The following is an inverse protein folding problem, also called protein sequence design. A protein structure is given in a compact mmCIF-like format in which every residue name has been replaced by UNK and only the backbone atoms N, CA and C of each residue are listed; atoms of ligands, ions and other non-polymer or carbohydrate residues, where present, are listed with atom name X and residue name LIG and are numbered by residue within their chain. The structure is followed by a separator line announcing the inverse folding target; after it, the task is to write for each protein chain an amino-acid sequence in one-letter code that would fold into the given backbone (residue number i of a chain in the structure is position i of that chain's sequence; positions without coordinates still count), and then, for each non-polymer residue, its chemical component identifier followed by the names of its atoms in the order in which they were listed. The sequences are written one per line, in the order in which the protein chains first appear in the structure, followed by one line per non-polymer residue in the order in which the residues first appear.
data_IF_061399798866
#
_entry.id   IF_061399798866
#
_cell.length_a   1.000
_cell.length_b   1.000
_cell.length_c   1.000
_cell.angle_alpha   90.00
_cell.angle_beta   90.00
_cell.angle_gamma   90.00
#
_symmetry.space_group_name_H-M   'P 1'
#
loop_
_entity.id
_entity.type
_entity.pdbx_description
1 polymer ?
#
# COMPACT_ATOMS: atom_id res chain seq x y z
N UNK A 1 41.20 -9.87 -74.52
CA UNK A 1 40.89 -8.36 -74.12
C UNK A 1 39.58 -8.38 -73.76
N UNK A 2 38.70 -9.32 -74.23
CA UNK A 2 37.33 -9.57 -73.75
C UNK A 2 36.95 -9.81 -72.13
N UNK A 3 37.81 -10.28 -71.81
CA UNK A 3 37.39 -11.16 -70.44
C UNK A 3 38.32 -10.12 -69.50
N UNK A 4 38.35 -9.13 -69.90
CA UNK A 4 38.69 -8.21 -68.68
C UNK A 4 38.05 -6.91 -68.59
N UNK A 5 37.28 -6.48 -70.04
CA UNK A 5 36.19 -5.72 -69.58
C UNK A 5 34.75 -6.32 -69.14
N UNK A 6 34.69 -7.34 -68.85
CA UNK A 6 33.20 -8.12 -68.31
C UNK A 6 33.53 -8.17 -67.03
N UNK A 7 35.33 -8.21 -66.25
CA UNK A 7 35.39 -8.48 -65.25
C UNK A 7 35.24 -6.64 -64.05
N UNK A 8 35.50 -5.58 -65.02
CA UNK A 8 35.37 -4.49 -64.83
C UNK A 8 33.94 -4.18 -64.31
N UNK A 9 33.08 -4.66 -65.40
CA UNK A 9 31.65 -4.32 -64.98
C UNK A 9 30.84 -4.64 -64.14
N UNK A 10 31.32 -5.84 -63.70
CA UNK A 10 30.95 -7.28 -62.78
C UNK A 10 31.63 -6.20 -61.34
N UNK A 11 32.30 -5.70 -61.35
CA UNK A 11 32.97 -5.17 -60.05
C UNK A 11 32.03 -3.44 -59.86
N UNK A 12 32.17 -2.97 -61.11
CA UNK A 12 31.23 -1.48 -61.01
C UNK A 12 29.89 -2.07 -60.30
N UNK A 13 29.09 -2.96 -60.93
CA UNK A 13 28.14 -3.52 -60.48
C UNK A 13 27.95 -3.82 -59.23
N UNK A 14 28.31 -4.34 -58.76
CA UNK A 14 28.75 -5.07 -56.94
C UNK A 14 28.89 -3.83 -56.61
N UNK A 15 29.98 -2.90 -56.49
CA UNK A 15 29.75 -1.70 -55.67
C UNK A 15 28.59 -0.51 -55.57
N UNK A 16 27.83 -0.59 -56.44
CA UNK A 16 26.86 0.15 -57.11
C UNK A 16 25.22 -0.42 -55.99
N UNK A 17 25.65 -1.88 -56.10
CA UNK A 17 24.59 -2.54 -55.38
C UNK A 17 24.88 -2.75 -53.63
N UNK A 18 26.03 -2.92 -53.39
CA UNK A 18 26.43 -2.45 -52.02
C UNK A 18 26.20 -1.20 -51.41
N UNK A 19 26.40 -0.32 -52.51
CA UNK A 19 25.64 1.53 -51.96
C UNK A 19 24.33 1.69 -51.62
N UNK A 20 23.30 1.16 -52.72
CA UNK A 20 22.40 1.20 -52.41
C UNK A 20 21.20 0.21 -51.25
N UNK A 21 22.16 -1.26 -51.00
CA UNK A 21 21.84 -2.07 -49.91
C UNK A 21 21.88 -1.02 -48.51
N UNK A 22 23.30 -0.35 -48.33
CA UNK A 22 23.54 0.61 -47.64
C UNK A 22 22.85 1.64 -46.76
N UNK A 23 22.43 2.24 -48.00
CA UNK A 23 21.45 3.59 -48.21
C UNK A 23 20.49 3.12 -47.40
N UNK A 24 19.61 2.23 -47.96
CA UNK A 24 18.57 1.29 -47.97
C UNK A 24 18.46 0.94 -46.16
N UNK A 25 19.64 0.29 -45.80
CA UNK A 25 20.05 -0.18 -44.24
C UNK A 25 19.83 1.63 -43.49
N UNK A 26 20.48 2.41 -44.01
CA UNK A 26 20.42 3.43 -43.29
C UNK A 26 18.74 4.51 -43.02
N UNK A 27 18.54 4.58 -43.87
CA UNK A 27 16.70 4.83 -44.49
C UNK A 27 15.83 3.85 -42.89
N UNK A 28 16.09 2.68 -43.17
CA UNK A 28 15.68 1.69 -42.56
C UNK A 28 15.93 2.08 -41.18
N UNK A 29 17.04 2.03 -40.24
CA UNK A 29 17.78 3.36 -38.89
C UNK A 29 17.14 3.57 -38.63
N UNK A 30 16.75 4.85 -39.46
CA UNK A 30 16.89 6.46 -38.87
C UNK A 30 14.98 6.45 -38.96
N UNK A 31 14.07 5.27 -39.98
CA UNK A 31 13.08 5.29 -39.76
C UNK A 31 12.59 4.90 -38.41
N UNK A 32 12.97 3.39 -38.15
CA UNK A 32 13.30 3.05 -36.87
C UNK A 32 12.97 4.00 -35.83
N UNK A 33 14.29 4.89 -35.67
CA UNK A 33 14.60 5.52 -34.86
C UNK A 33 13.85 6.56 -34.68
N UNK A 34 13.14 7.53 -35.77
CA UNK A 34 12.35 8.36 -35.44
C UNK A 34 10.89 7.62 -35.47
N UNK A 35 10.20 6.15 -35.45
CA UNK A 35 9.13 5.95 -35.19
C UNK A 35 9.23 5.49 -33.82
N UNK A 36 10.23 4.52 -33.24
CA UNK A 36 10.09 4.09 -32.00
C UNK A 36 10.65 4.95 -30.56
N UNK A 37 11.27 6.11 -31.18
CA UNK A 37 11.86 7.06 -29.82
C UNK A 37 10.36 7.73 -29.37
N UNK A 38 9.64 8.49 -30.41
CA UNK A 38 8.12 9.10 -29.35
C UNK A 38 7.11 7.98 -29.15
N UNK A 39 7.61 6.53 -29.56
CA UNK A 39 6.77 5.21 -29.13
C UNK A 39 7.40 5.33 -27.76
N UNK A 40 8.69 5.24 -27.10
CA UNK A 40 8.93 4.83 -26.12
C UNK A 40 8.84 5.99 -25.16
N UNK A 41 8.88 7.05 -25.59
CA UNK A 41 8.57 8.61 -24.94
C UNK A 41 7.01 8.18 -24.24
N UNK A 42 6.01 8.35 -25.37
CA UNK A 42 5.03 8.05 -25.17
C UNK A 42 4.32 7.01 -23.94
N UNK A 43 4.97 5.79 -24.12
CA UNK A 43 4.91 4.77 -23.18
C UNK A 43 5.85 5.19 -21.72
N UNK A 44 6.69 5.62 -21.77
CA UNK A 44 7.52 5.83 -20.66
C UNK A 44 6.30 7.31 -19.79
N UNK A 45 6.22 7.99 -20.38
CA UNK A 45 5.00 9.16 -19.85
C UNK A 45 3.48 8.45 -19.35
N UNK A 46 3.45 7.44 -19.92
CA UNK A 46 1.77 6.56 -19.60
C UNK A 46 2.03 6.11 -18.39
N UNK A 47 3.19 5.34 -17.97
CA UNK A 47 3.30 4.44 -16.99
C UNK A 47 4.24 5.52 -16.04
N UNK A 48 4.76 6.64 -16.25
CA UNK A 48 5.03 7.59 -14.85
C UNK A 48 3.66 8.04 -14.54
N UNK A 49 2.72 8.37 -15.53
CA UNK A 49 1.64 8.55 -15.21
C UNK A 49 0.55 7.60 -13.68
N UNK A 50 0.53 6.94 -14.91
CA UNK A 50 0.24 5.41 -13.59
C UNK A 50 0.60 5.31 -12.03
N UNK A 51 2.15 5.37 -12.33
CA UNK A 51 2.70 5.06 -11.19
C UNK A 51 2.59 6.60 -10.23
N UNK A 52 2.52 7.94 -10.56
CA UNK A 52 1.88 8.79 -9.89
C UNK A 52 0.61 8.70 -9.43
N UNK A 53 -0.34 8.27 -10.15
CA UNK A 53 -1.59 7.70 -9.63
C UNK A 53 -1.84 6.82 -8.24
N UNK A 54 -1.14 6.15 -9.01
CA UNK A 54 -0.68 5.04 -7.69
C UNK A 54 -0.19 5.28 -6.67
N UNK A 55 0.87 6.10 -6.53
CA UNK A 55 1.31 6.70 -5.41
C UNK A 55 -0.08 7.92 -4.67
N UNK A 56 -0.50 8.75 -5.41
CA UNK A 56 -1.96 9.63 -5.42
C UNK A 56 -2.75 8.73 -4.33
N UNK A 57 -3.19 7.45 -4.81
CA UNK A 57 -4.12 6.26 -3.94
C UNK A 57 -3.20 5.78 -2.97
N UNK A 58 -2.18 5.22 -2.83
CA UNK A 58 -1.22 5.01 -1.46
C UNK A 58 -1.49 6.16 -0.85
N UNK A 59 -1.14 7.76 -0.66
CA UNK A 59 -1.58 8.59 0.00
C UNK A 59 -2.93 8.54 0.53
N UNK A 60 -3.81 8.54 -0.45
CA UNK A 60 -5.02 8.50 -0.06
C UNK A 60 -5.66 7.42 1.48
N UNK A 61 -5.03 6.47 0.66
CA UNK A 61 -5.22 5.29 1.67
C UNK A 61 -4.19 5.25 2.90
N UNK A 62 -3.16 6.27 3.25
CA UNK A 62 -2.57 6.14 4.49
C UNK A 62 -3.19 7.29 5.27
N UNK A 63 -3.66 8.20 4.51
CA UNK A 63 -5.00 9.48 5.30
C UNK A 63 -5.77 8.86 5.81
N UNK A 64 -6.86 8.01 5.05
CA UNK A 64 -7.76 7.37 5.96
C UNK A 64 -7.87 6.31 6.59
N UNK A 65 -6.32 5.70 7.01
CA UNK A 65 -5.54 4.92 7.75
C UNK A 65 -5.47 5.46 9.19
N UNK A 66 -4.49 6.77 9.11
CA UNK A 66 -4.82 7.99 9.64
C UNK A 66 -5.83 8.21 10.83
N UNK A 67 -6.95 8.67 9.92
CA UNK A 67 -8.04 8.65 10.82
C UNK A 67 -8.75 7.70 11.24
N UNK A 68 -8.77 6.61 10.88
CA UNK A 68 -8.90 5.34 11.36
C UNK A 68 -8.19 5.17 12.45
N UNK A 69 -6.98 5.17 12.61
CA UNK A 69 -5.94 5.44 13.81
C UNK A 69 -6.39 5.99 14.70
N UNK A 70 -6.56 6.98 14.56
CA UNK A 70 -7.03 8.41 15.62
C UNK A 70 -8.69 7.59 16.47
N UNK A 71 -9.38 7.15 15.73
CA UNK A 71 -10.72 6.97 15.88
C UNK A 71 -10.16 5.67 17.18
N UNK A 72 -9.27 4.95 16.65
CA UNK A 72 -9.18 3.61 17.89
C UNK A 72 -8.36 3.96 19.06
N UNK A 73 -7.69 4.95 18.77
CA UNK A 73 -7.34 5.62 19.86
C UNK A 73 -8.25 6.14 21.11
N UNK A 74 -9.14 6.83 20.25
CA UNK A 74 -10.37 7.79 21.30
C UNK A 74 -11.42 6.33 21.54
N UNK A 75 -11.17 5.65 21.00
CA UNK A 75 -12.21 4.25 21.17
C UNK A 75 -11.67 3.31 22.80
N UNK A 76 -10.30 3.32 22.41
CA UNK A 76 -9.64 2.84 23.55
C UNK A 76 -9.34 4.09 25.08
N UNK A 77 -9.74 4.91 24.96
CA UNK A 77 -9.58 6.07 25.74
C UNK A 77 -10.91 5.86 26.67
N UNK A 78 -12.23 5.74 25.82
CA UNK A 78 -13.21 5.92 26.08
C UNK A 78 -13.78 4.31 26.90
N UNK A 79 -12.72 3.48 26.26
CA UNK A 79 -12.93 1.92 27.00
C UNK A 79 -12.25 2.06 28.61
N UNK A 80 -10.84 2.28 28.22
CA UNK A 80 -10.75 2.74 29.71
C UNK A 80 -11.44 3.81 30.84
N UNK A 81 -11.91 5.04 30.72
CA UNK A 81 -12.99 5.15 31.22
C UNK A 81 -14.24 4.78 31.77
N UNK A 82 -14.89 3.90 30.54
CA UNK A 82 -16.04 2.84 30.82
C UNK A 82 -15.79 2.11 32.71
N UNK A 83 -14.37 1.16 31.84
CA UNK A 83 -13.80 0.56 33.01
C UNK A 83 -13.70 1.07 34.39
N UNK A 84 -12.91 2.26 34.21
CA UNK A 84 -12.97 2.96 35.82
C UNK A 84 -14.33 2.69 36.19
N UNK A 85 -15.36 3.45 35.35
CA UNK A 85 -16.69 4.21 36.10
C UNK A 85 -17.53 2.39 36.55
N UNK A 86 -17.46 1.50 35.61
CA UNK A 86 -17.94 0.08 36.00
C UNK A 86 -17.41 -0.66 37.56
N UNK A 87 -15.92 -0.19 37.54
CA UNK A 87 -15.42 -0.73 39.32
C UNK A 87 -15.19 0.42 40.08
N UNK A 88 -15.75 1.12 39.86
CA UNK A 88 -16.32 1.90 40.96
C UNK A 88 -17.78 1.90 41.22
N UNK A 89 -18.74 1.56 40.48
CA UNK A 89 -20.22 0.53 40.60
C UNK A 89 -20.02 -0.30 41.47
N UNK A 90 -19.22 -1.32 40.94
CA UNK A 90 -19.48 -2.98 41.56
C UNK A 90 -18.98 -2.46 42.96
N UNK A 91 -18.19 -1.51 43.87
CA UNK A 91 -17.39 -1.34 44.70
C UNK A 91 -18.45 -0.81 45.84
N UNK A 92 -19.20 0.59 44.91
CA UNK A 92 -20.77 0.91 45.32
C UNK A 92 -21.55 -0.19 45.97
N UNK A 93 -21.86 -0.90 44.72
CA UNK A 93 -23.16 -1.93 44.89
C UNK A 93 -22.67 -2.79 45.98
N UNK A 94 -21.16 -3.55 46.10
CA UNK A 94 -20.75 -4.60 47.20
C UNK A 94 -21.01 -3.50 48.73
N UNK A 95 -20.78 -2.50 48.96
CA UNK A 95 -21.04 -1.79 49.86
C UNK A 95 -22.43 -1.97 50.25
N UNK A 96 -22.97 -1.26 49.19
CA UNK A 96 -24.53 -1.29 49.95
C UNK A 96 -25.49 -2.76 49.92
N UNK A 97 -25.08 -3.64 49.27
CA UNK A 97 -25.52 -4.87 49.31
C UNK A 97 -25.20 -5.33 50.66
N UNK A 98 -24.04 -5.10 51.23
CA UNK A 98 -23.44 -5.40 52.54
C UNK A 98 -24.09 -4.85 53.54
N UNK A 99 -24.32 -3.21 53.71
CA UNK A 99 -25.72 -2.48 54.61
C UNK A 99 -26.50 -3.04 54.62
N UNK A 100 -27.07 -3.63 53.31
CA UNK A 100 -28.51 -3.54 53.37
C UNK A 100 -28.69 -5.30 54.58
N UNK A 101 -27.90 -6.03 54.09
CA UNK A 101 -27.80 -7.36 54.47
C UNK A 101 -27.60 -7.06 56.21
N UNK A 102 -26.67 -6.21 56.71
CA UNK A 102 -26.97 -5.96 58.01
C UNK A 102 -27.50 -5.43 58.56
N UNK A 103 -28.51 -4.36 57.89
CA UNK A 103 -29.56 -3.83 58.45
C UNK A 103 -31.00 -4.89 58.13
N UNK A 104 -30.78 -5.56 57.52
CA UNK A 104 -32.11 -6.77 57.51
C UNK A 104 -32.21 -8.00 58.60
N UNK A 105 -30.61 -7.66 58.93
CA UNK A 105 -30.50 -9.15 60.21
C UNK A 105 -30.52 -8.26 61.27
N UNK A 106 -30.59 -6.78 61.75
CA UNK A 106 -30.55 -6.02 62.52
C UNK A 106 -32.52 -5.43 62.49
N UNK A 107 -32.94 -5.65 61.05
CA UNK A 107 -34.53 -5.23 61.32
C UNK A 107 -35.16 -7.21 62.03
N UNK A 108 -34.97 -8.37 61.38
CA UNK A 108 -35.28 -9.30 62.13
C UNK A 108 -35.35 -9.65 63.36
N UNK A 109 -33.69 -8.93 63.88
CA UNK A 109 -33.61 -8.98 65.30
C UNK A 109 -34.24 -8.03 66.19
N UNK A 110 -35.08 -6.98 65.44
CA UNK A 110 -35.90 -6.36 65.79
C UNK A 110 -37.76 -6.42 65.92
N UNK A 111 -37.67 -8.01 64.95
CA UNK A 111 -38.85 -8.22 64.49
C UNK A 111 -40.17 -8.19 65.46
N UNK A 112 -39.94 -7.50 66.65
CA UNK A 112 -41.20 -7.77 67.77
C UNK A 112 -42.10 -6.31 66.93
N UNK A 113 -42.17 -5.81 66.50
CA UNK A 113 -42.72 -4.49 66.45
C UNK A 113 -42.90 -3.80 64.68
N UNK A 114 -41.88 -4.88 63.58
CA UNK A 114 -41.79 -4.09 62.75
C UNK A 114 -42.86 -4.94 61.54
N UNK A 115 -43.48 -4.50 60.71
CA UNK A 115 -44.09 -5.07 59.66
C UNK A 115 -43.22 -5.97 58.95
N UNK A 116 -43.87 -7.36 58.28
CA UNK A 116 -43.18 -8.37 57.35
C UNK A 116 -43.40 -7.83 55.89
N UNK A 117 -43.96 -7.10 55.56
CA UNK A 117 -43.54 -5.95 54.56
C UNK A 117 -42.38 -5.53 53.97
N UNK A 118 -42.01 -4.73 55.25
CA UNK A 118 -40.60 -4.36 54.94
C UNK A 118 -39.20 -5.18 55.00
N UNK A 119 -39.64 -6.29 55.70
CA UNK A 119 -38.63 -7.10 55.12
C UNK A 119 -38.75 -7.68 54.16
N UNK A 120 -39.56 -8.25 53.05
CA UNK A 120 -39.64 -8.46 52.36
C UNK A 120 -39.17 -7.39 51.07
N UNK A 121 -39.16 -6.36 51.37
CA UNK A 121 -39.00 -5.44 50.57
C UNK A 121 -37.39 -5.51 50.44
N UNK A 122 -36.95 -5.46 51.65
CA UNK A 122 -35.49 -5.30 51.66
C UNK A 122 -34.78 -6.85 51.02
N UNK A 123 -35.28 -7.93 51.16
CA UNK A 123 -34.78 -8.84 51.05
C UNK A 123 -34.90 -8.97 49.31
N UNK A 124 -35.77 -8.52 48.81
CA UNK A 124 -36.35 -7.79 47.44
C UNK A 124 -34.84 -7.48 46.38
N UNK A 125 -34.83 -6.33 47.24
CA UNK A 125 -34.29 -5.23 47.04
C UNK A 125 -32.61 -5.69 46.96
N UNK A 126 -32.13 -6.31 48.05
CA UNK A 126 -30.82 -7.56 47.96
C UNK A 126 -30.48 -8.39 46.87
N UNK A 127 -31.65 -9.12 46.65
CA UNK A 127 -31.76 -9.87 45.44
C UNK A 127 -31.29 -9.39 44.13
N UNK A 128 -32.17 -7.81 43.75
CA UNK A 128 -31.72 -7.09 42.56
C UNK A 128 -30.23 -6.63 42.98
N UNK A 129 -29.61 -6.36 44.04
CA UNK A 129 -28.75 -5.97 44.12
C UNK A 129 -27.55 -7.16 43.93
N UNK A 130 -27.51 -8.19 43.96
CA UNK A 130 -26.61 -9.22 43.87
C UNK A 130 -27.04 -9.72 42.16
N UNK A 131 -28.45 -9.25 41.57
CA UNK A 131 -28.31 -9.79 40.22
C UNK A 131 -27.63 -8.82 39.18
N UNK A 132 -27.55 -7.43 39.64
CA UNK A 132 -27.09 -6.00 39.34
C UNK A 132 -25.42 -6.61 39.60
N UNK A 133 -25.06 -6.92 40.63
CA UNK A 133 -23.59 -7.07 40.31
C UNK A 133 -22.85 -8.48 39.80
N UNK A 134 -23.81 -9.32 39.14
CA UNK A 134 -23.51 -10.48 38.29
C UNK A 134 -23.79 -10.37 37.14
N UNK A 135 -24.80 -9.21 36.52
CA UNK A 135 -24.49 -8.24 35.20
C UNK A 135 -23.04 -7.74 34.82
N UNK A 136 -22.87 -6.65 36.09
CA UNK A 136 -21.74 -6.08 36.35
C UNK A 136 -20.17 -6.58 35.93
N UNK A 137 -20.48 -8.20 36.37
CA UNK A 137 -19.32 -9.14 36.00
C UNK A 137 -19.03 -9.79 34.83
N UNK A 138 -20.32 -9.73 34.53
CA UNK A 138 -20.65 -10.01 32.26
C UNK A 138 -20.03 -9.33 32.08
N UNK A 139 -20.67 -7.89 32.41
CA UNK A 139 -19.97 -6.48 31.40
C UNK A 139 -18.40 -6.23 31.78
N UNK A 140 -17.91 -6.23 33.02
CA UNK A 140 -16.36 -6.50 33.17
C UNK A 140 -16.03 -7.55 31.84
N UNK A 141 -16.04 -8.58 32.35
CA UNK A 141 -15.48 -9.64 31.13
C UNK A 141 -15.80 -9.75 29.45
N UNK A 142 -17.31 -8.73 29.49
CA UNK A 142 -17.22 -8.26 27.73
C UNK A 142 -16.30 -7.22 27.59
N UNK A 143 -15.76 -6.70 28.52
CA UNK A 143 -15.00 -5.53 28.44
C UNK A 143 -13.69 -5.78 28.24
N UNK A 144 -12.70 -6.85 28.90
CA UNK A 144 -12.07 -7.15 28.77
C UNK A 144 -11.55 -8.21 27.79
N UNK A 145 -12.85 -9.03 26.62
CA UNK A 145 -12.86 -9.32 25.18
C UNK A 145 -12.31 -8.16 24.36
N UNK A 146 -12.99 -6.72 24.57
CA UNK A 146 -13.54 -5.77 23.89
C UNK A 146 -11.64 -5.20 23.34
N UNK A 147 -10.59 -4.85 24.93
CA UNK A 147 -9.69 -5.05 25.09
C UNK A 147 -8.34 -5.31 24.19
N UNK A 148 -8.77 -6.99 24.10
CA UNK A 148 -7.83 -7.73 23.74
C UNK A 148 -7.85 -7.65 22.26
N UNK A 149 -9.15 -7.34 21.93
CA UNK A 149 -9.76 -6.86 20.39
C UNK A 149 -9.02 -5.94 19.79
N UNK A 150 -9.63 -4.47 20.36
CA UNK A 150 -8.55 -3.25 20.66
C UNK A 150 -6.84 -3.74 20.23
N UNK A 151 -6.39 -4.56 21.06
CA UNK A 151 -5.01 -4.76 21.11
C UNK A 151 -4.60 -5.58 19.44
N UNK A 152 -5.62 -6.35 19.85
CA UNK A 152 -5.66 -7.21 18.29
C UNK A 152 -5.60 -6.24 17.02
N UNK A 153 -6.30 -5.70 17.21
CA UNK A 153 -6.54 -4.32 15.50
C UNK A 153 -5.47 -3.31 15.79
N UNK A 154 -4.86 -3.14 17.15
CA UNK A 154 -3.59 -2.25 16.81
C UNK A 154 -2.52 -2.59 16.14
N UNK A 155 -2.12 -3.90 16.53
CA UNK A 155 -1.13 -4.87 16.06
C UNK A 155 -1.50 -5.05 13.96
N UNK A 156 -2.58 -4.91 13.85
CA UNK A 156 -3.39 -5.04 12.50
C UNK A 156 -3.11 -4.08 11.97
N UNK A 157 -3.07 -3.27 12.54
CA UNK A 157 -2.90 -1.04 12.35
C UNK A 157 -1.43 -1.12 11.69
N UNK A 158 -0.22 -1.42 12.82
CA UNK A 158 0.79 -1.14 13.05
C UNK A 158 1.73 -2.13 11.66
N UNK A 159 1.00 -3.35 11.56
CA UNK A 159 1.45 -3.72 10.25
C UNK A 159 1.07 -3.61 8.87
N UNK A 160 -0.08 -2.93 8.67
CA UNK A 160 -0.75 -2.31 7.37
C UNK A 160 0.36 -1.17 7.35
N UNK A 161 0.48 0.01 8.18
CA UNK A 161 1.23 1.21 8.54
C UNK A 161 2.60 0.59 7.60
N UNK A 162 2.89 -0.44 7.82
CA UNK A 162 5.14 -0.95 7.13
C UNK A 162 4.03 -1.47 5.89
N UNK A 163 3.19 -2.29 5.52
CA UNK A 163 2.82 -2.07 3.97
C UNK A 163 2.90 -0.97 3.35
N UNK A 164 2.03 -0.33 3.74
CA UNK A 164 1.91 0.99 3.17
C UNK A 164 3.09 1.84 2.87
N UNK A 165 4.10 1.38 3.99
CA UNK A 165 5.23 2.46 3.30
C UNK A 165 5.93 1.79 2.84
N UNK A 166 6.23 0.08 2.73
CA UNK A 166 6.88 -0.57 1.98
C UNK A 166 6.39 -0.46 0.43
N UNK A 167 5.18 -0.32 0.51
CA UNK A 167 4.29 -0.19 -1.17
C UNK A 167 4.81 1.58 -1.53
N UNK A 168 4.95 2.20 -0.83
CA UNK A 168 5.50 3.60 -1.73
C UNK A 168 6.92 3.81 -1.50
N UNK A 169 7.89 2.93 -1.11
CA UNK A 169 8.89 2.74 -1.64
C UNK A 169 9.22 1.90 -2.92
N UNK A 170 8.46 0.55 -3.04
CA UNK A 170 8.66 -0.25 -3.96
C UNK A 170 7.64 0.72 -5.40
N UNK A 171 7.15 1.73 -5.37
CA UNK A 171 6.42 2.90 -6.47
C UNK A 171 7.56 3.49 -7.00
N UNK A 172 8.56 4.30 -5.90
CA UNK A 172 9.27 5.01 -6.01
C UNK A 172 10.56 4.35 -6.64
N UNK A 173 11.08 3.13 -6.48
CA UNK A 173 12.22 2.19 -7.14
C UNK A 173 11.36 1.81 -8.34
N UNK A 174 10.35 1.65 -8.91
CA UNK A 174 9.59 1.15 -9.89
C UNK A 174 9.84 2.42 -11.13
N UNK A 175 9.37 4.09 -10.29
CA UNK A 175 10.05 5.06 -11.23
C UNK A 175 11.20 5.35 -11.49
N UNK A 176 12.27 4.98 -10.69
CA UNK A 176 13.57 4.94 -10.95
C UNK A 176 13.61 4.12 -12.17
N UNK A 177 13.63 2.96 -11.82
CA UNK A 177 13.55 1.68 -12.78
C UNK A 177 13.23 2.06 -14.51
N UNK A 178 11.55 2.97 -14.26
CA UNK A 178 10.96 3.46 -15.59
C UNK A 178 12.12 4.21 -16.78
N UNK A 179 12.30 5.35 -15.62
CA UNK A 179 13.10 6.51 -16.18
C UNK A 179 14.68 5.56 -16.53
N UNK A 180 15.09 4.85 -16.16
CA UNK A 180 16.44 3.69 -16.33
C UNK A 180 16.14 3.42 -17.62
N UNK A 181 15.23 2.18 -17.98
CA UNK A 181 14.92 1.71 -19.17
C UNK A 181 14.70 2.65 -19.97
N UNK A 182 14.27 3.78 -20.01
CA UNK A 182 13.24 4.62 -21.03
C UNK A 182 14.88 5.10 -21.57
N UNK A 183 15.66 5.75 -20.72
CA UNK A 183 17.18 5.92 -21.16
C UNK A 183 18.24 5.52 -22.02
N UNK A 184 18.09 4.36 -21.51
CA UNK A 184 19.05 3.08 -21.63
C UNK A 184 18.43 2.93 -23.16
N UNK A 185 17.32 2.25 -23.48
CA UNK A 185 16.87 2.13 -24.88
C UNK A 185 16.76 2.95 -25.50
N UNK A 186 16.58 4.59 -25.19
CA UNK A 186 16.75 6.16 -26.39
C UNK A 186 18.52 5.58 -26.63
N UNK A 187 19.31 5.60 -25.43
CA UNK A 187 20.54 5.73 -25.72
C UNK A 187 20.83 4.73 -26.81
N UNK A 188 20.42 2.84 -26.96
CA UNK A 188 20.85 1.79 -27.64
C UNK A 188 20.41 2.05 -29.29
N UNK A 189 19.12 3.08 -29.13
CA UNK A 189 18.37 2.69 -30.43
C UNK A 189 19.58 4.60 -30.90
N UNK A 190 19.94 5.23 -30.74
CA UNK A 190 21.02 6.34 -30.89
C UNK A 190 22.49 5.60 -31.41
N UNK A 191 22.87 4.52 -30.60
CA UNK A 191 24.00 3.94 -30.70
C UNK A 191 23.88 3.13 -31.88
N UNK A 192 22.84 2.60 -31.90
CA UNK A 192 22.57 1.75 -33.29
C UNK A 192 22.06 2.68 -34.50
N UNK A 193 22.08 3.56 -34.78
CA UNK A 193 21.58 4.39 -36.16
C UNK A 193 23.05 5.14 -36.08
N UNK A 194 23.81 5.63 -34.92
CA UNK A 194 25.16 6.16 -35.27
C UNK A 194 25.94 5.06 -36.22
N UNK A 195 26.29 3.68 -35.54
CA UNK A 195 27.07 2.46 -36.41
C UNK A 195 26.46 1.87 -37.56
N UNK A 196 25.25 2.35 -37.86
CA UNK A 196 24.39 2.28 -39.36
C UNK A 196 25.19 3.25 -40.52
N UNK A 197 25.28 4.45 -39.71
CA UNK A 197 25.77 5.71 -40.29
C UNK A 197 27.41 5.80 -40.38
N UNK A 198 28.21 4.92 -39.92
CA UNK A 198 29.44 4.97 -39.59
C UNK A 198 29.75 3.63 -40.50
N UNK A 199 29.04 2.35 -40.45
CA UNK A 199 29.35 1.47 -41.47
C UNK A 199 29.09 1.92 -43.05
N UNK A 200 28.42 2.43 -43.31
CA UNK A 200 27.83 3.16 -44.93
C UNK A 200 28.88 3.79 -45.12
N UNK A 201 29.43 5.14 -44.19
CA UNK A 201 30.86 5.98 -44.61
C UNK A 201 31.87 5.11 -45.14
N UNK A 202 32.45 4.21 -44.28
CA UNK A 202 33.53 3.07 -44.37
C UNK A 202 33.10 2.19 -45.76
N UNK A 203 32.02 1.93 -46.11
CA UNK A 203 31.53 1.32 -47.22
C UNK A 203 31.80 1.92 -48.63
N UNK A 204 30.81 3.62 -48.33
CA UNK A 204 31.77 4.17 -49.39
C UNK A 204 32.66 4.79 -49.69
N UNK A 205 33.51 4.79 -48.95
CA UNK A 205 34.76 5.14 -48.81
C UNK A 205 35.81 3.98 -49.73
N UNK A 206 35.52 2.80 -49.36
CA UNK A 206 36.14 1.58 -49.68
C UNK A 206 35.73 1.22 -51.19
N UNK A 207 34.21 1.52 -51.42
CA UNK A 207 33.40 1.73 -52.97
C UNK A 207 34.63 2.48 -53.47
N UNK A 208 34.96 3.63 -53.13
CA UNK A 208 35.66 4.86 -54.11
C UNK A 208 36.85 4.66 -54.04
N UNK A 209 37.62 3.89 -52.73
CA UNK A 209 39.01 3.26 -53.29
C UNK A 209 39.06 2.11 -54.25
N UNK A 210 37.97 1.63 -54.60
CA UNK A 210 37.95 0.56 -55.52
C UNK A 210 38.14 0.86 -57.41
N UNK A 211 37.53 2.57 -57.20
CA UNK A 211 36.88 2.92 -58.56
C UNK A 211 38.45 4.11 -59.02
N UNK A 212 39.69 4.28 -58.10
CA UNK A 212 40.16 4.69 -58.07
C UNK A 212 41.70 3.75 -58.21
#
# INVERSE_FOLDING_TARGET
MERAEVFGNVKMAMGVAGIFLSALGIVCALACYLVVSPLIDRAGANAVVALDHASSAVEGVSDSFDAASASFTSMAETQQNVSGVLEKLRNGTAKLSSSLSLLSTSLGRLSVSIPQSSLEELNDSSSAFSEAASQMDSAGSSFSQLSASTQSVSSQLDSTKNSISSTRADIEDAKETVKSIIGGVKLALLLMTIMAVLLFLAMMSYSTGILL
#
